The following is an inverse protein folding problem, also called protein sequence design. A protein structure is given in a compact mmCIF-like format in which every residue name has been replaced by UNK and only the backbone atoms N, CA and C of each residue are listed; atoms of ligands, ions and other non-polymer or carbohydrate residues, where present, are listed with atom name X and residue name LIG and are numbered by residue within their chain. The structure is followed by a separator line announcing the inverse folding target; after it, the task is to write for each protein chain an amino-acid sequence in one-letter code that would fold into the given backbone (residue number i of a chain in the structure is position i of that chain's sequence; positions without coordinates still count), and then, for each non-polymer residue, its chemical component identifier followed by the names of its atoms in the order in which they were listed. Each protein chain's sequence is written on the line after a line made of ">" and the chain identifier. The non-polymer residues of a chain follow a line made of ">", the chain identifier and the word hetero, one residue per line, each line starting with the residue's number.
data_IF_653678084955
#
_entry.id   IF_653678084955
#
_cell.length_a   1.000
_cell.length_b   1.000
_cell.length_c   1.000
_cell.angle_alpha   90.00
_cell.angle_beta   90.00
_cell.angle_gamma   90.00
#
_symmetry.space_group_name_H-M   'P 1'
#
loop_
_entity.id
_entity.type
_entity.pdbx_description
1 polymer ?
#
# COMPACT_ATOMS: atom_id res chain seq x y z
N UNK A 1 -11.83 0.15 -2.44
CA UNK A 1 -11.67 1.57 -2.82
C UNK A 1 -11.24 1.51 -4.75
N UNK A 2 -12.34 0.34 -5.58
CA UNK A 2 -12.14 0.42 -6.76
C UNK A 2 -13.04 1.02 -7.78
N UNK A 3 -14.11 1.80 -6.92
CA UNK A 3 -15.18 2.48 -7.28
C UNK A 3 -14.84 4.06 -7.27
N UNK A 4 -13.92 4.60 -6.45
CA UNK A 4 -13.59 5.88 -6.28
C UNK A 4 -12.48 6.64 -7.62
N UNK A 5 -12.63 7.68 -7.59
CA UNK A 5 -11.42 8.13 -8.40
C UNK A 5 -10.04 8.75 -7.41
N UNK A 6 -9.20 9.19 -8.43
CA UNK A 6 -7.69 9.16 -7.35
C UNK A 6 -8.14 10.63 -6.83
N UNK A 7 -8.70 11.78 -7.02
CA UNK A 7 -9.05 12.85 -5.90
C UNK A 7 -9.97 12.03 -4.93
N UNK A 8 -10.86 11.33 -4.97
CA UNK A 8 -12.05 10.96 -4.05
C UNK A 8 -11.15 10.23 -2.80
N UNK A 9 -9.81 9.20 -3.09
CA UNK A 9 -9.32 8.28 -2.15
C UNK A 9 -8.53 9.26 -1.85
N UNK A 10 -7.80 10.17 -2.00
CA UNK A 10 -6.86 11.19 -1.21
C UNK A 10 -7.31 12.15 -0.28
N UNK A 11 -8.41 12.58 -1.15
CA UNK A 11 -9.50 13.25 -0.52
C UNK A 11 -10.18 12.85 0.77
N UNK A 12 -10.71 11.86 0.35
CA UNK A 12 -11.09 11.31 1.98
C UNK A 12 -9.76 10.41 2.86
N UNK A 13 -8.80 10.50 2.64
CA UNK A 13 -7.52 10.12 3.11
C UNK A 13 -7.35 11.27 4.19
N UNK A 14 -7.17 12.68 3.31
CA UNK A 14 -7.24 13.38 3.39
C UNK A 14 -7.84 14.40 5.10
N UNK A 15 -9.15 13.59 4.68
CA UNK A 15 -10.00 14.06 5.54
C UNK A 15 -10.31 13.61 6.94
N UNK A 16 -9.70 12.15 6.79
CA UNK A 16 -9.70 10.80 7.64
C UNK A 16 -8.62 11.19 8.74
N UNK A 17 -7.02 11.74 7.83
CA UNK A 17 -5.83 11.35 8.46
C UNK A 17 -5.47 12.92 8.84
N UNK A 18 -5.76 13.76 8.03
CA UNK A 18 -4.95 15.38 8.60
C UNK A 18 -5.84 16.00 9.95
N UNK A 19 -4.71 16.77 10.43
CA UNK A 19 -5.59 17.15 12.11
C UNK A 19 -7.03 18.30 11.78
N UNK A 20 -7.66 18.15 12.85
CA UNK A 20 -8.79 18.53 12.80
C UNK A 20 -8.95 20.50 13.17
N UNK A 21 -7.64 20.51 13.40
CA UNK A 21 -6.79 22.15 13.36
C UNK A 21 -7.11 22.58 12.44
N UNK A 22 -6.94 21.67 11.08
CA UNK A 22 -6.53 22.32 9.46
C UNK A 22 -8.13 21.85 8.94
N UNK A 23 -8.00 23.64 8.15
CA UNK A 23 -9.64 23.76 7.73
C UNK A 23 -9.74 22.67 6.60
N UNK A 24 -10.85 22.42 6.07
CA UNK A 24 -11.28 22.10 5.01
C UNK A 24 -10.42 22.43 3.39
N UNK A 25 -10.31 23.87 3.39
CA UNK A 25 -9.72 23.89 2.00
C UNK A 25 -8.29 23.75 2.17
N UNK A 26 -7.24 24.16 3.75
CA UNK A 26 -6.16 23.12 3.34
C UNK A 26 -5.76 22.37 3.38
N UNK A 27 -7.03 21.26 3.64
CA UNK A 27 -6.65 19.69 3.57
C UNK A 27 -7.16 19.22 2.07
N UNK A 28 -7.88 20.23 1.48
CA UNK A 28 -8.04 20.19 0.10
C UNK A 28 -6.52 20.22 -0.71
N UNK A 29 -6.28 21.66 -0.41
CA UNK A 29 -4.99 21.96 -1.20
C UNK A 29 -3.56 21.07 -0.70
N UNK A 30 -3.51 20.36 0.32
CA UNK A 30 -2.84 19.49 0.75
C UNK A 30 -2.85 18.32 -0.10
N UNK A 31 -4.12 17.80 -0.39
CA UNK A 31 -4.36 16.56 -1.46
C UNK A 31 -3.77 16.64 -2.78
N UNK A 32 -3.84 17.98 -3.06
CA UNK A 32 -3.99 18.46 -4.53
C UNK A 32 -2.61 18.32 -4.87
N UNK A 33 -1.60 19.36 -3.67
CA UNK A 33 -0.48 19.41 -3.88
C UNK A 33 -0.07 17.60 -3.87
N UNK A 34 0.41 16.90 -2.69
CA UNK A 34 0.17 15.81 -2.94
C UNK A 34 0.09 14.92 -4.52
N UNK A 35 -1.06 14.63 -5.10
CA UNK A 35 -1.46 14.38 -6.01
C UNK A 35 -0.39 14.56 -7.39
N UNK A 36 -0.18 15.95 -6.88
CA UNK A 36 1.18 16.58 -8.46
C UNK A 36 2.15 16.51 -7.98
N UNK A 37 2.86 16.01 -6.94
CA UNK A 37 4.41 15.45 -6.39
C UNK A 37 4.14 14.08 -6.95
N UNK A 38 3.50 13.44 -7.09
CA UNK A 38 3.26 11.65 -7.55
C UNK A 38 2.93 12.11 -9.05
N UNK A 39 2.69 13.00 -9.68
CA UNK A 39 2.33 13.21 -10.77
C UNK A 39 1.01 12.01 -11.54
N UNK A 40 0.62 12.53 -10.87
CA UNK A 40 -1.27 12.11 -11.04
C UNK A 40 -1.73 12.90 -11.34
N UNK A 41 -1.47 13.70 -12.25
CA UNK A 41 -2.35 15.38 -12.59
C UNK A 41 -3.34 14.93 -13.70
N UNK A 42 -3.12 14.05 -14.63
CA UNK A 42 -4.02 13.44 -15.36
C UNK A 42 -4.89 12.19 -15.13
N UNK A 43 -4.78 12.15 -14.30
CA UNK A 43 -5.54 10.51 -13.68
C UNK A 43 -5.84 10.86 -12.31
N UNK A 44 -6.51 12.36 -12.24
CA UNK A 44 -7.34 12.79 -11.04
C UNK A 44 -8.44 12.26 -10.57
N UNK A 45 -9.17 12.54 -12.04
CA UNK A 45 -11.21 12.27 -11.93
C UNK A 45 -10.80 10.58 -12.24
N UNK A 46 -9.73 9.88 -12.42
CA UNK A 46 -10.16 8.45 -13.24
C UNK A 46 -10.41 7.51 -12.17
N UNK A 47 -10.71 6.52 -12.23
CA UNK A 47 -11.75 5.55 -11.33
C UNK A 47 -10.39 4.60 -10.98
N UNK A 48 -9.94 4.20 -9.49
CA UNK A 48 -9.11 3.39 -9.34
C UNK A 48 -9.23 2.25 -9.98
N UNK A 49 -10.05 1.59 -10.31
CA UNK A 49 -10.55 0.33 -11.09
C UNK A 49 -10.35 -1.26 -9.96
N UNK A 50 -11.36 -2.22 -9.88
CA UNK A 50 -10.86 -3.51 -9.39
C UNK A 50 -10.54 -4.43 -10.21
N UNK A 51 -10.32 -5.67 -9.99
CA UNK A 51 -9.95 -6.79 -10.90
C UNK A 51 -11.13 -6.73 -11.59
N UNK A 52 -11.02 -6.83 -12.98
CA UNK A 52 -11.74 -6.80 -14.25
C UNK A 52 -12.51 -5.23 -14.25
N UNK A 53 -12.52 -4.51 -14.00
CA UNK A 53 -13.41 -3.22 -14.45
C UNK A 53 -11.77 -2.43 -14.67
N UNK A 54 -11.73 -1.83 -15.77
CA UNK A 54 -10.60 -0.96 -16.71
C UNK A 54 -10.66 0.52 -15.57
N UNK A 55 -9.24 0.72 -14.93
CA UNK A 55 -8.78 1.56 -14.63
C UNK A 55 -7.62 2.07 -14.61
N UNK A 56 -6.75 2.59 -13.22
CA UNK A 56 -5.73 3.05 -13.19
C UNK A 56 -4.83 1.89 -13.67
N UNK A 57 -3.74 2.48 -14.33
CA UNK A 57 -2.30 1.31 -14.45
C UNK A 57 -1.83 0.46 -13.24
N UNK A 58 -1.14 -0.36 -13.03
CA UNK A 58 -0.33 -1.12 -11.45
C UNK A 58 0.97 0.10 -11.18
N UNK A 59 1.15 0.57 -12.08
CA UNK A 59 2.03 1.69 -11.38
C UNK A 59 1.50 3.10 -10.88
N UNK A 60 0.27 3.40 -11.51
CA UNK A 60 -0.59 4.72 -10.94
C UNK A 60 -1.27 4.14 -9.83
N UNK A 61 -1.55 2.96 -9.76
CA UNK A 61 -2.44 2.85 -8.62
C UNK A 61 -1.17 2.37 -7.40
N UNK A 62 0.16 1.97 -7.70
CA UNK A 62 1.07 2.16 -6.91
C UNK A 62 1.65 3.64 -5.94
N UNK A 63 1.32 4.27 -7.27
CA UNK A 63 1.62 5.65 -6.82
C UNK A 63 1.00 6.50 -6.19
N UNK A 64 -0.68 5.76 -5.99
CA UNK A 64 -1.70 6.74 -5.58
C UNK A 64 -1.08 6.00 -3.95
N UNK A 65 -1.28 5.42 -3.72
CA UNK A 65 -0.94 4.43 -2.43
C UNK A 65 0.30 5.38 -1.46
N UNK A 66 1.21 5.23 -2.50
CA UNK A 66 2.49 6.37 -1.81
C UNK A 66 1.94 7.82 -1.80
N UNK A 67 1.15 8.46 -2.21
CA UNK A 67 0.11 9.64 -2.49
C UNK A 67 -0.19 9.69 -1.18
N UNK A 68 -1.31 8.38 -0.88
CA UNK A 68 -1.94 8.69 0.76
C UNK A 68 -1.36 8.69 1.69
N UNK A 69 0.10 7.68 1.59
CA UNK A 69 0.88 7.33 3.02
C UNK A 69 1.49 8.99 3.06
N UNK A 70 2.45 9.25 2.44
CA UNK A 70 2.73 10.94 2.03
C UNK A 70 2.09 12.20 2.67
N UNK A 71 0.55 11.73 2.49
CA UNK A 71 -0.36 13.03 2.94
C UNK A 71 -0.22 13.66 4.00
N UNK A 72 -0.14 12.73 5.05
CA UNK A 72 0.53 12.77 6.66
C UNK A 72 1.36 13.95 6.94
N UNK A 73 2.35 13.64 6.11
CA UNK A 73 3.83 13.69 6.31
C UNK A 73 4.71 13.67 7.53
N UNK A 74 4.94 11.91 7.28
CA UNK A 74 4.98 11.49 8.78
C UNK A 74 6.39 11.18 8.81
N UNK A 75 7.09 11.59 10.08
CA UNK A 75 8.44 11.63 10.57
C UNK A 75 9.14 10.14 9.93
N UNK A 76 9.12 8.99 9.69
CA UNK A 76 9.41 7.96 9.45
C UNK A 76 8.58 7.31 8.48
N UNK A 77 9.49 6.90 7.25
CA UNK A 77 8.53 6.51 6.39
C UNK A 77 8.77 5.02 5.81
N UNK A 78 8.28 4.01 5.45
CA UNK A 78 8.30 2.80 5.20
C UNK A 78 7.71 2.62 3.94
N UNK A 79 8.68 1.88 3.03
CA UNK A 79 7.98 1.88 1.63
C UNK A 79 8.12 0.38 1.14
N UNK A 80 7.46 -0.32 0.73
CA UNK A 80 7.86 -1.88 0.61
C UNK A 80 7.94 -1.87 -0.97
N UNK A 81 8.96 -1.93 -1.85
CA UNK A 81 8.91 -2.21 -2.89
C UNK A 81 8.05 -1.02 -4.00
N UNK A 82 8.61 0.21 -3.50
CA UNK A 82 8.03 1.25 -4.07
C UNK A 82 7.68 1.56 -5.60
N UNK A 83 8.63 1.17 -6.65
CA UNK A 83 9.42 1.03 -7.93
C UNK A 83 8.55 -0.15 -8.64
N UNK A 84 8.03 -1.25 -7.50
CA UNK A 84 7.45 -2.72 -8.51
C UNK A 84 6.29 -2.30 -9.28
N UNK A 85 6.70 -2.10 -10.15
CA UNK A 85 5.13 -2.16 -11.24
C UNK A 85 5.70 -0.96 -12.20
N UNK A 86 6.32 0.06 -11.70
CA UNK A 86 6.76 1.34 -12.28
C UNK A 86 7.47 1.00 -13.58
N UNK A 87 7.51 1.90 -14.83
CA UNK A 87 8.44 1.53 -15.89
C UNK A 87 10.14 2.81 -15.26
N UNK A 88 11.23 2.49 -15.82
CA UNK A 88 12.43 3.31 -15.04
C UNK A 88 12.38 4.84 -14.95
N UNK A 89 11.64 5.31 -15.69
CA UNK A 89 11.20 7.02 -15.86
C UNK A 89 10.61 7.18 -14.94
N UNK A 90 9.39 6.32 -14.29
CA UNK A 90 8.30 6.53 -13.55
C UNK A 90 8.59 6.38 -12.31
N UNK A 91 9.76 5.16 -12.08
CA UNK A 91 10.63 5.07 -10.87
C UNK A 91 11.51 6.04 -10.60
N UNK A 92 12.21 6.57 -11.32
CA UNK A 92 12.78 7.63 -11.17
C UNK A 92 12.61 8.95 -10.67
N UNK A 93 11.30 9.07 -11.28
CA UNK A 93 10.80 10.42 -10.58
C UNK A 93 9.77 10.30 -9.14
N UNK A 94 9.17 8.92 -9.22
CA UNK A 94 8.35 8.35 -7.63
C UNK A 94 10.08 8.94 -6.75
N UNK A 95 10.86 7.76 -6.92
CA UNK A 95 12.11 8.09 -6.10
C UNK A 95 12.73 9.37 -5.69
N UNK A 96 12.77 10.26 -6.87
CA UNK A 96 13.19 11.93 -6.26
C UNK A 96 12.58 12.57 -6.07
N UNK A 97 11.06 12.29 -5.73
CA UNK A 97 9.78 13.22 -5.10
C UNK A 97 10.50 12.76 -3.49
N UNK A 98 10.52 11.59 -3.49
CA UNK A 98 10.48 10.80 -2.32
C UNK A 98 11.90 10.83 -1.34
N UNK A 99 12.68 11.24 -2.31
CA UNK A 99 14.48 11.45 -1.96
C UNK A 99 13.98 13.34 -1.19
N UNK A 100 14.08 13.93 -2.07
CA UNK A 100 13.43 15.57 -1.49
C UNK A 100 12.81 16.03 -0.75
N UNK A 101 11.26 14.75 -0.03
CA UNK A 101 10.52 15.04 1.08
C UNK A 101 11.62 14.72 2.15
N UNK A 102 12.50 13.70 2.15
CA UNK A 102 13.47 13.12 3.11
C UNK A 102 14.16 14.10 3.18
N UNK A 103 14.65 15.03 2.85
CA UNK A 103 15.96 16.04 2.65
C UNK A 103 15.26 17.40 2.87
N UNK A 104 14.30 17.71 2.77
CA UNK A 104 13.58 19.25 3.15
C UNK A 104 13.02 19.41 3.96
N UNK A 105 11.71 18.06 4.19
CA UNK A 105 11.18 18.35 5.63
C UNK A 105 11.59 17.53 6.57
N UNK A 106 12.77 16.99 7.05
CA UNK A 106 13.73 16.53 7.58
C UNK A 106 12.91 14.96 8.19
N UNK A 107 12.94 14.13 6.99
CA UNK A 107 11.71 13.44 7.34
C UNK A 107 12.98 11.74 7.34
N UNK A 108 12.86 10.69 7.67
CA UNK A 108 12.96 9.45 7.59
C UNK A 108 12.65 8.22 6.32
N UNK A 109 13.32 8.18 5.43
CA UNK A 109 12.75 7.40 4.60
C UNK A 109 13.33 5.42 4.68
N UNK A 110 12.66 4.69 4.73
CA UNK A 110 12.99 3.28 4.63
C UNK A 110 12.39 2.20 3.42
N UNK A 111 13.10 2.34 2.50
CA UNK A 111 12.42 1.18 1.39
C UNK A 111 13.37 0.05 1.31
N UNK A 112 12.73 -0.80 0.69
CA UNK A 112 13.31 -2.13 0.29
C UNK A 112 13.01 -2.03 -1.04
N UNK A 113 13.97 -2.26 -2.04
CA UNK A 113 13.48 -2.00 -3.72
C UNK A 113 14.38 -3.61 -4.16
N UNK A 114 13.58 -4.18 -4.94
CA UNK A 114 14.24 -5.77 -5.58
C UNK A 114 15.56 -5.36 -6.12
N UNK A 115 15.43 -4.12 -7.23
CA UNK A 115 16.23 -4.07 -8.66
C UNK A 115 16.53 -2.58 -9.19
N UNK A 116 17.00 -1.44 -8.21
CA UNK A 116 16.80 -0.66 -9.12
C UNK A 116 17.74 0.07 -9.70
N UNK A 117 17.25 0.82 -10.45
CA UNK A 117 17.99 1.42 -11.82
C UNK A 117 19.20 1.84 -11.30
N UNK A 118 20.38 2.38 -12.34
CA UNK A 118 21.40 3.16 -11.66
C UNK A 118 21.24 4.07 -11.30
N UNK A 119 20.30 5.01 -12.26
CA UNK A 119 19.54 6.56 -11.63
C UNK A 119 18.97 6.35 -10.20
N UNK A 120 17.99 5.66 -10.14
CA UNK A 120 17.56 5.35 -9.06
C UNK A 120 18.26 4.68 -7.64
N UNK A 121 19.64 4.39 -7.54
CA UNK A 121 20.78 3.61 -7.02
C UNK A 121 20.90 5.33 -6.51
N UNK A 122 21.75 6.29 -7.73
CA UNK A 122 22.51 7.01 -7.54
C UNK A 122 21.62 8.42 -6.23
N UNK A 123 20.07 8.23 -5.89
CA UNK A 123 19.62 8.61 -5.16
C UNK A 123 19.57 8.31 -3.46
N UNK A 124 20.58 6.98 -3.32
CA UNK A 124 20.35 6.21 -1.89
C UNK A 124 21.79 6.79 -1.05
N UNK A 125 20.96 7.31 -0.23
CA UNK A 125 22.07 8.23 1.29
C UNK A 125 22.71 6.60 1.96
N UNK A 126 22.08 5.61 2.29
CA UNK A 126 22.41 4.85 2.90
C UNK A 126 22.20 3.11 2.17
N UNK A 127 22.83 2.05 2.40
CA UNK A 127 22.42 1.23 1.58
C UNK A 127 22.51 0.14 2.54
N UNK A 128 21.76 -0.75 2.76
CA UNK A 128 21.76 -2.20 3.62
C UNK A 128 21.37 -3.26 2.87
N UNK A 129 21.99 -4.28 2.74
CA UNK A 129 22.05 -5.12 1.76
C UNK A 129 22.22 -6.24 2.81
N UNK A 130 20.94 -7.00 2.32
CA UNK A 130 20.74 -8.73 3.39
C UNK A 130 20.66 -9.73 2.31
N UNK A 131 21.02 -10.54 3.00
CA UNK A 131 20.57 -11.93 2.27
C UNK A 131 20.93 -13.60 3.33
N UNK A 132 19.42 -14.53 3.31
CA UNK A 132 19.40 -15.53 4.22
C UNK A 132 19.33 -14.57 5.21
N UNK A 133 18.38 -13.96 5.64
CA UNK A 133 18.28 -13.02 6.82
C UNK A 133 19.74 -12.39 7.76
N UNK A 134 20.78 -12.32 7.13
CA UNK A 134 22.53 -11.88 7.36
C UNK A 134 22.23 -10.74 6.92
N UNK A 135 22.66 -9.43 7.64
CA UNK A 135 23.29 -8.28 6.83
C UNK A 135 24.95 -8.36 6.34
N UNK A 136 25.09 -8.00 5.32
CA UNK A 136 26.17 -8.43 4.22
C UNK A 136 26.75 -6.77 4.40
N UNK A 137 26.38 -5.43 4.40
CA UNK A 137 26.64 -4.50 4.25
C UNK A 137 25.44 -3.35 4.67
N UNK A 138 25.96 -2.39 5.70
CA UNK A 138 24.92 -1.08 6.28
C UNK A 138 25.55 -0.23 6.40
N UNK A 139 25.66 0.94 5.28
CA UNK A 139 26.77 1.81 5.44
C UNK A 139 26.28 2.96 4.21
N UNK A 140 27.21 4.18 3.84
CA UNK A 140 26.92 4.63 2.51
C UNK A 140 26.68 4.01 1.09
N UNK A 141 25.59 4.38 0.35
CA UNK A 141 25.48 3.90 -0.87
C UNK A 141 26.79 4.01 -1.48
N UNK A 142 27.54 4.72 -1.68
CA UNK A 142 28.64 5.50 -2.68
C UNK A 142 30.05 4.23 -1.91
N UNK A 143 30.00 4.10 -0.57
CA UNK A 143 31.12 3.32 0.07
C UNK A 143 31.36 1.55 -0.42
N UNK A 144 30.07 1.33 -0.86
CA UNK A 144 29.37 0.11 -1.44
C UNK A 144 30.30 -0.84 -1.94
N UNK A 145 30.46 0.01 -3.27
CA UNK A 145 31.70 0.08 -3.89
C UNK A 145 33.11 -0.33 -3.46
N UNK A 146 33.47 0.00 -2.68
CA UNK A 146 34.69 0.04 -2.32
C UNK A 146 34.79 -1.12 -1.08
N UNK A 147 33.92 -1.14 -0.33
CA UNK A 147 33.78 -2.62 0.36
C UNK A 147 33.79 -3.96 -0.35
N UNK A 148 32.68 -3.95 -1.30
CA UNK A 148 32.94 -4.85 -2.19
C UNK A 148 34.13 -5.33 -3.07
N UNK A 149 34.73 -4.36 -3.08
CA UNK A 149 36.09 -4.60 -3.76
C UNK A 149 37.00 -4.73 -3.25
N UNK A 150 37.67 -4.56 -1.96
CA UNK A 150 38.28 -5.15 -0.91
C UNK A 150 38.29 -6.77 -0.61
N UNK A 151 36.76 -6.57 -0.37
CA UNK A 151 36.39 -8.36 -0.18
C UNK A 151 36.62 -8.98 -1.12
N UNK A 152 37.46 -8.71 -2.74
CA UNK A 152 37.68 -9.81 -3.43
C UNK A 152 36.38 -9.42 -4.68
N UNK A 153 35.45 -8.65 -4.62
CA UNK A 153 34.43 -8.74 -5.75
C UNK A 153 34.25 -7.57 -6.34
N UNK A 154 34.50 -6.90 -7.03
CA UNK A 154 34.94 -5.68 -7.83
C UNK A 154 33.75 -5.33 -8.51
N UNK A 155 32.82 -4.33 -8.96
CA UNK A 155 31.99 -3.76 -9.41
C UNK A 155 32.82 -3.43 -11.07
N UNK A 156 32.47 -4.34 -12.02
CA UNK A 156 32.81 -4.06 -13.81
C UNK A 156 32.19 -2.47 -13.75
N UNK A 157 33.62 -1.92 -14.60
CA UNK A 157 32.89 -0.32 -15.12
C UNK A 157 31.58 -0.29 -15.55
N UNK A 158 31.22 -0.85 -16.50
CA UNK A 158 29.81 -0.49 -17.16
C UNK A 158 28.52 -1.30 -16.65
N UNK A 159 28.62 -1.54 -15.83
CA UNK A 159 27.75 -2.75 -14.62
C UNK A 159 26.86 -1.64 -13.89
N UNK A 160 25.60 -1.84 -13.61
CA UNK A 160 24.83 -1.32 -12.34
C UNK A 160 25.60 -1.82 -10.99
N UNK A 161 26.18 -1.10 -9.98
CA UNK A 161 26.33 -1.48 -8.93
C UNK A 161 25.03 -2.60 -8.16
N UNK A 162 23.90 -1.66 -8.00
CA UNK A 162 23.32 -2.85 -7.17
C UNK A 162 23.09 -3.89 -8.32
N UNK A 163 22.98 -4.26 -9.55
CA UNK A 163 22.81 -5.41 -9.96
C UNK A 163 24.27 -6.44 -10.21
N UNK A 164 25.09 -5.66 -9.91
CA UNK A 164 26.34 -6.67 -9.18
C UNK A 164 26.04 -7.17 -8.14
N UNK A 165 26.09 -6.36 -7.34
CA UNK A 165 26.32 -6.53 -5.66
C UNK A 165 24.52 -7.98 -5.98
N UNK A 166 23.41 -7.42 -6.27
CA UNK A 166 22.44 -8.79 -6.21
C UNK A 166 22.67 -10.20 -6.49
N UNK A 167 23.76 -9.95 -7.85
CA UNK A 167 24.12 -11.16 -8.90
C UNK A 167 24.94 -11.63 -8.20
N UNK A 168 26.03 -10.88 -6.81
CA UNK A 168 27.00 -12.10 -5.70
C UNK A 168 26.36 -12.37 -4.89
N UNK A 169 25.22 -11.95 -4.48
CA UNK A 169 24.86 -12.49 -2.94
C UNK A 169 23.35 -13.94 -3.75
N UNK A 170 23.34 -14.01 -4.94
CA UNK A 170 21.94 -14.77 -5.03
C UNK A 170 22.71 -16.13 -5.20
N UNK A 171 21.88 -16.84 -4.14
CA UNK A 171 21.96 -18.69 -4.08
C UNK A 171 21.23 -19.06 -4.92
N UNK A 172 20.26 -18.52 -5.52
CA UNK A 172 18.87 -19.54 -5.84
C UNK A 172 19.26 -20.11 -7.29
N UNK A 173 20.45 -19.65 -8.23
CA UNK A 173 20.26 -20.43 -9.13
C UNK A 173 21.95 -20.99 -9.66
N UNK A 174 22.56 -21.05 -8.47
CA UNK A 174 24.00 -21.62 -8.50
C UNK A 174 23.61 -23.07 -8.32
N UNK A 175 22.50 -23.75 -8.32
CA UNK A 175 21.93 -24.94 -8.63
C UNK A 175 21.48 -25.40 -10.01
N UNK A 176 23.20 -25.67 -10.78
CA UNK A 176 22.60 -25.88 -11.92
C UNK A 176 22.32 -27.94 -12.21
N UNK A 177 20.92 -27.94 -13.00
CA UNK A 177 20.20 -29.18 -13.08
C UNK A 177 21.42 -29.87 -13.75
N UNK A 178 22.42 -29.69 -13.92
CA UNK A 178 22.96 -30.88 -14.57
C UNK A 178 24.49 -31.43 -14.63
N UNK A 179 24.71 -30.84 -13.44
CA UNK A 179 26.06 -32.05 -12.49
C UNK A 179 25.85 -32.62 -11.09
N UNK A 180 25.23 -33.87 -11.51
CA UNK A 180 25.24 -34.86 -9.93
C UNK A 180 26.53 -34.37 -9.03
N UNK A 181 27.12 -33.42 -8.33
CA UNK A 181 28.10 -34.24 -7.59
C UNK A 181 28.09 -33.36 -6.28
N UNK A 182 28.45 -33.66 -5.02
CA UNK A 182 29.02 -33.42 -3.82
C UNK A 182 28.52 -31.77 -3.96
N UNK A 183 27.82 -31.33 -2.57
CA UNK A 183 27.52 -29.58 -2.77
C UNK A 183 28.75 -28.96 -2.06
N UNK A 184 30.11 -28.71 -2.70
CA UNK A 184 30.85 -27.86 -2.35
C UNK A 184 29.87 -26.13 -2.34
N UNK A 185 30.00 -25.54 -1.17
CA UNK A 185 29.47 -24.35 -1.07
C UNK A 185 29.54 -23.49 -2.26
N UNK A 186 28.50 -22.75 -2.68
CA UNK A 186 28.30 -22.22 -3.90
C UNK A 186 28.97 -20.59 -4.09
N UNK A 187 29.71 -20.16 -4.76
CA UNK A 187 30.43 -19.26 -5.29
C UNK A 187 29.58 -17.84 -4.46
N UNK A 188 28.02 -17.95 -4.60
CA UNK A 188 27.23 -17.11 -3.93
C UNK A 188 27.46 -17.09 -2.21
N UNK A 189 27.37 -18.55 -1.89
CA UNK A 189 27.03 -18.57 -0.56
C UNK A 189 28.86 -18.44 0.11
N UNK A 190 29.98 -18.52 -0.35
CA UNK A 190 31.14 -18.37 -0.24
C UNK A 190 31.14 -17.10 -0.13
N UNK A 191 30.60 -15.92 -0.86
CA UNK A 191 31.02 -14.91 -1.00
C UNK A 191 29.69 -13.70 0.35
N UNK A 192 29.06 -14.55 0.57
CA UNK A 192 28.06 -14.27 1.41
C UNK A 192 28.88 -14.21 2.48
N UNK A 193 29.13 -15.48 3.45
CA UNK A 193 30.06 -15.53 4.33
C UNK A 193 31.16 -14.83 4.74
N UNK A 194 32.44 -14.31 3.41
CA UNK A 194 33.27 -13.52 3.30
C UNK A 194 32.39 -11.86 3.77
N UNK A 195 31.66 -11.82 3.16
CA UNK A 195 30.49 -10.00 3.33
C UNK A 195 30.47 -10.46 4.86
N UNK A 196 29.76 -11.12 5.27
CA UNK A 196 29.11 -10.99 6.65
C UNK A 196 30.54 -10.84 7.27
N UNK A 197 31.67 -11.92 7.60
CA UNK A 197 32.59 -11.58 8.39
C UNK A 197 33.24 -9.98 8.60
N UNK A 198 33.40 -9.95 6.92
CA UNK A 198 34.08 -8.31 7.03
C UNK A 198 32.94 -7.68 7.56
N UNK A 199 31.77 -7.41 7.33
CA UNK A 199 30.98 -6.56 8.27
C UNK A 199 30.75 -6.20 9.62
N UNK A 200 31.54 -7.68 10.15
CA UNK A 200 30.75 -8.13 11.80
C UNK A 200 32.33 -7.41 12.10
N UNK A 201 33.22 -7.30 11.88
CA UNK A 201 34.95 -7.37 12.25
C UNK A 201 34.49 -6.06 12.50
N UNK A 202 34.03 -5.10 10.97
CA UNK A 202 34.51 -3.82 10.78
C UNK A 202 34.05 -2.66 11.25
N UNK A 203 32.05 -2.60 10.72
CA UNK A 203 30.97 -1.83 10.78
C UNK A 203 30.02 -2.21 11.73
N UNK A 204 29.73 -3.14 12.07
CA UNK A 204 28.35 -3.93 13.08
C UNK A 204 28.86 -3.66 14.32
N UNK A 205 30.17 -3.00 15.24
CA UNK A 205 30.63 -2.67 16.11
C UNK A 205 30.37 -1.30 16.35
N UNK A 206 30.97 -1.07 15.49
CA UNK A 206 30.39 0.70 15.17
C UNK A 206 29.03 1.25 15.37
N UNK A 207 27.79 0.63 14.59
CA UNK A 207 26.75 0.44 14.57
C UNK A 207 26.22 0.25 15.57
N UNK A 208 26.29 -0.86 16.79
CA UNK A 208 25.96 -1.46 17.77
C UNK A 208 26.03 0.18 19.01
N UNK A 209 27.38 0.22 18.37
CA UNK A 209 27.92 1.59 19.66
C UNK A 209 27.20 2.79 19.48
N UNK A 210 26.70 3.05 18.12
CA UNK A 210 26.04 4.10 18.20
C UNK A 210 24.33 4.10 17.89
N UNK A 211 24.10 2.96 17.82
CA UNK A 211 22.58 2.94 18.82
C UNK A 211 22.90 2.87 19.77
N UNK A 212 23.56 2.19 20.53
CA UNK A 212 23.62 1.63 21.98
C UNK A 212 23.47 3.68 22.85
N UNK A 213 24.39 4.54 22.28
CA UNK A 213 24.21 5.75 21.98
C UNK A 213 23.12 6.18 22.23
N UNK A 214 22.60 6.11 20.64
CA UNK A 214 21.11 6.78 20.83
C UNK A 214 19.94 6.50 21.59
N UNK A 215 20.20 4.91 21.83
CA UNK A 215 19.44 4.72 22.90
C UNK A 215 18.90 5.27 24.35
N UNK A 216 20.27 5.29 24.64
CA UNK A 216 20.41 6.61 25.94
C UNK A 216 20.23 7.70 26.22
N UNK A 217 20.07 8.75 24.72
CA UNK A 217 19.53 9.63 24.53
C UNK A 217 17.85 9.27 24.88
N UNK A 218 16.91 9.86 25.81
CA UNK A 218 15.70 9.87 25.32
C UNK A 218 15.29 11.11 24.25
N UNK A 219 15.19 10.66 23.47
CA UNK A 219 14.82 10.83 22.32
C UNK A 219 13.62 11.68 22.32
N UNK A 220 12.80 12.80 21.97
CA UNK A 220 11.19 13.84 22.28
C UNK A 220 10.28 12.42 21.57
N UNK A 221 9.33 12.52 22.41
CA UNK A 221 8.63 11.30 21.96
C UNK A 221 8.19 11.83 20.50
N UNK A 222 8.26 10.29 19.66
CA UNK A 222 7.92 10.25 18.40
C UNK A 222 6.26 10.33 18.28
N UNK A 223 5.87 11.89 17.58
CA UNK A 223 5.06 12.24 17.95
C UNK A 223 3.79 11.32 16.83
N UNK A 224 3.06 9.76 17.33
CA UNK A 224 2.40 9.22 17.02
C UNK A 224 1.40 9.91 16.32
N UNK A 225 0.92 11.01 15.81
CA UNK A 225 -0.15 11.96 15.31
C UNK A 225 -0.82 10.20 14.44
N UNK A 226 -1.51 9.24 15.56
CA UNK A 226 -2.80 8.78 14.53
C UNK A 226 -3.85 9.88 13.92
N UNK A 227 -4.87 9.10 13.59
CA UNK A 227 -6.10 10.48 13.17
C UNK A 227 -6.73 10.94 14.35
N UNK A 228 -6.08 12.39 13.64
CA UNK A 228 -6.57 13.25 14.61
C UNK A 228 -7.91 13.92 14.25
N UNK A 229 -8.75 13.09 13.45
CA UNK A 229 -10.42 13.32 13.33
C UNK A 229 -11.00 12.93 13.96
N UNK A 230 -12.17 13.72 14.53
CA UNK A 230 -13.03 13.38 15.23
C UNK A 230 -13.84 12.70 14.68
N UNK A 231 -14.46 11.22 15.67
CA UNK A 231 -15.39 10.39 15.94
C UNK A 231 -15.94 10.59 14.61
N UNK A 232 -17.13 11.12 14.98
CA UNK A 232 -18.48 12.25 14.01
C UNK A 232 -17.45 12.95 12.63
N UNK A 233 -16.85 13.40 12.69
CA UNK A 233 -16.20 13.51 11.88
C UNK A 233 -15.44 11.92 10.42
N UNK A 234 -14.86 11.27 11.74
CA UNK A 234 -14.19 10.23 10.49
C UNK A 234 -15.80 9.46 10.07
N UNK A 235 -16.80 9.29 10.77
CA UNK A 235 -18.24 8.60 10.77
C UNK A 235 -19.35 9.38 9.35
N UNK A 236 -18.84 10.37 9.60
CA UNK A 236 -19.74 11.33 8.15
C UNK A 236 -18.93 11.21 6.90
N UNK A 237 -17.27 11.04 7.07
CA UNK A 237 -16.94 10.88 6.16
C UNK A 237 -17.23 9.26 5.45
N UNK A 238 -16.95 8.37 6.38
CA UNK A 238 -16.65 7.38 5.97
C UNK A 238 -18.03 6.76 5.60
N UNK A 239 -19.17 7.24 5.73
CA UNK A 239 -20.53 7.13 5.71
C UNK A 239 -20.75 7.66 3.97
N UNK A 240 -20.07 9.01 3.89
CA UNK A 240 -20.20 9.58 2.96
C UNK A 240 -19.61 8.71 1.30
N UNK A 241 -18.86 8.28 1.94
CA UNK A 241 -17.50 7.44 0.56
C UNK A 241 -18.20 6.12 0.73
N UNK A 242 -18.97 5.61 1.83
CA UNK A 242 -19.71 4.31 1.59
C UNK A 242 -21.01 4.55 0.57
N UNK A 243 -21.49 5.45 1.08
CA UNK A 243 -22.44 5.87 -0.31
C UNK A 243 -22.33 5.95 -2.00
N UNK A 244 -21.51 6.90 -2.20
CA UNK A 244 -20.60 7.11 -3.21
C UNK A 244 -20.29 5.52 -3.63
N UNK A 245 -19.43 4.83 -3.19
CA UNK A 245 -19.26 3.02 -3.32
C UNK A 245 -20.25 2.52 -3.53
N UNK A 246 -21.88 2.51 -3.29
CA UNK A 246 -23.23 1.86 -3.31
C UNK A 246 -23.87 2.55 -4.23
N UNK A 247 -23.34 3.93 -4.27
CA UNK A 247 -24.39 4.57 -5.63
C UNK A 247 -23.75 3.54 -7.02
N UNK A 248 -21.81 3.55 -7.14
CA UNK A 248 -21.34 3.19 -8.40
C UNK A 248 -21.89 2.26 -8.92
N UNK A 249 -21.24 1.11 -7.46
CA UNK A 249 -21.37 -0.37 -7.58
C UNK A 249 -22.99 -0.69 -8.61
N UNK A 250 -22.92 -0.69 -9.85
CA UNK A 250 -24.17 -0.76 -10.08
C UNK A 250 -24.87 -1.97 -9.50
N UNK A 251 -23.98 -3.59 -10.39
CA UNK A 251 -23.81 -4.54 -10.21
C UNK A 251 -24.98 -5.14 -8.90
N UNK A 252 -24.03 -4.76 -7.85
CA UNK A 252 -24.68 -5.66 -6.47
C UNK A 252 -25.84 -4.69 -5.74
N UNK A 253 -26.06 -3.27 -5.67
CA UNK A 253 -27.26 -2.90 -5.46
C UNK A 253 -27.98 -2.34 -6.29
N UNK A 254 -27.58 -2.04 -7.32
CA UNK A 254 -28.93 -2.08 -7.83
C UNK A 254 -29.68 -2.98 -8.52
N UNK A 255 -28.95 -4.45 -7.93
CA UNK A 255 -30.03 -5.50 -8.45
C UNK A 255 -30.72 -5.99 -7.46
N UNK A 256 -30.00 -5.47 -6.94
CA UNK A 256 -30.86 -6.03 -5.01
C UNK A 256 -32.44 -5.20 -5.32
N UNK A 257 -32.07 -3.53 -5.21
CA UNK A 257 -33.22 -3.41 -5.20
C UNK A 257 -34.04 -3.14 -6.40
N UNK A 258 -33.75 -3.57 -7.77
CA UNK A 258 -34.79 -4.82 -8.35
C UNK A 258 -35.43 -5.62 -7.69
N UNK A 259 -34.62 -6.83 -7.08
CA UNK A 259 -35.46 -7.95 -6.67
C UNK A 259 -36.35 -7.26 -5.84
N UNK A 260 -35.87 -6.16 -4.57
CA UNK A 260 -36.91 -5.33 -3.51
C UNK A 260 -38.25 -5.31 -4.27
N UNK A 261 -37.92 -4.62 -5.75
CA UNK A 261 -39.53 -3.78 -5.99
C UNK A 261 -39.97 -4.88 -7.16
N UNK A 262 -39.20 -5.92 -7.05
CA UNK A 262 -40.31 -6.96 -7.83
C UNK A 262 -41.04 -8.17 -6.84
N UNK A 263 -40.38 -8.25 -5.91
CA UNK A 263 -40.86 -8.86 -4.58
C UNK A 263 -42.02 -8.06 -3.95
N UNK A 264 -41.85 -6.26 -4.07
CA UNK A 264 -43.14 -6.16 -3.70
C UNK A 264 -44.21 -5.65 -4.45
N UNK A 265 -44.05 -6.04 -5.40
CA UNK A 265 -45.33 -5.95 -6.61
C UNK A 265 -45.74 -7.57 -6.37
N UNK A 266 -45.06 -8.56 -6.70
CA UNK A 266 -45.52 -10.03 -6.31
C UNK A 266 -46.25 -9.78 -5.32
N UNK A 267 -45.65 -9.30 -4.16
CA UNK A 267 -46.68 -9.85 -2.42
C UNK A 267 -47.75 -8.62 -3.08
N UNK A 268 -47.49 -7.34 -3.24
CA UNK A 268 -49.00 -6.45 -4.19
C UNK A 268 -49.99 -7.07 -4.42
N UNK A 269 -49.65 -8.05 -5.86
CA UNK A 269 -50.61 -8.81 -6.21
C UNK A 269 -51.21 -9.92 -5.86
N UNK A 270 -50.58 -10.87 -5.13
CA UNK A 270 -50.86 -11.60 -4.35
C UNK A 270 -52.09 -11.54 -3.38
N UNK A 271 -51.73 -10.20 -2.58
CA UNK A 271 -52.42 -10.34 -1.27
C UNK A 271 -53.34 -8.78 -1.46
N UNK A 272 -53.68 -8.04 -2.99
CA UNK A 272 -54.35 -7.52 -3.43
C UNK A 272 -56.31 -7.72 -3.25
N UNK A 273 -56.56 -6.54 -2.55
CA UNK A 273 -57.66 -6.33 -1.73
C UNK A 273 -57.95 -7.90 -0.86
N UNK A 274 -57.52 -7.88 0.25
CA UNK A 274 -58.17 -8.69 0.99
C UNK A 274 -59.16 -8.00 2.10
N UNK A 275 -60.61 -8.95 1.32
CA UNK A 275 -61.55 -8.43 2.04
C UNK A 275 -61.97 -8.77 3.84
N UNK A 276 -62.63 -8.29 4.62
CA UNK A 276 -62.57 -7.80 6.08
C UNK A 276 -62.89 -9.36 6.82
N UNK A 277 -63.15 -10.23 6.22
CA UNK A 277 -64.07 -11.65 6.53
C UNK A 277 -62.55 -12.39 7.08
N UNK A 278 -63.50 -13.18 8.21
CA UNK A 278 -62.46 -13.86 9.59
C UNK A 278 -61.30 -14.70 8.42
N UNK A 279 -61.39 -15.16 7.87
CA UNK A 279 -60.22 -15.82 6.93
C UNK A 279 -59.19 -15.03 6.45
N UNK A 280 -59.56 -13.40 6.28
CA UNK A 280 -58.70 -12.52 6.44
C UNK A 280 -57.65 -12.40 6.78
N UNK A 281 -57.56 -13.01 8.35
CA UNK A 281 -56.73 -12.47 9.73
C UNK A 281 -55.62 -13.37 9.35
N UNK A 282 -55.72 -14.64 8.95
CA UNK A 282 -54.40 -15.50 8.07
C UNK A 282 -53.91 -15.38 6.93
N UNK A 283 -54.73 -14.75 6.38
CA UNK A 283 -53.69 -14.21 4.82
C UNK A 283 -52.99 -12.93 5.20
N UNK A 284 -53.39 -12.11 6.11
CA UNK A 284 -52.70 -10.60 6.64
C UNK A 284 -51.29 -11.17 7.69
N UNK A 285 -51.97 -12.40 8.40
CA UNK A 285 -50.78 -13.04 9.36
C UNK A 285 -49.57 -13.74 8.43
N UNK A 286 -50.22 -14.43 7.02
CA UNK A 286 -48.75 -15.17 5.91
C UNK A 286 -48.39 -13.76 5.44
N UNK A 287 -49.01 -13.29 4.82
CA UNK A 287 -48.12 -11.96 4.52
C UNK A 287 -46.97 -11.23 5.21
N UNK A 288 -47.45 -10.64 6.68
CA UNK A 288 -45.92 -10.51 7.99
C UNK A 288 -45.49 -11.27 7.35
N UNK A 289 -45.25 -12.60 8.26
CA UNK A 289 -44.49 -13.59 8.34
C UNK A 289 -43.81 -14.43 6.56
N UNK A 290 -44.12 -13.61 5.86
CA UNK A 290 -43.37 -13.57 4.44
C UNK A 290 -41.98 -12.57 4.25
N UNK A 291 -42.69 -11.65 4.53
CA UNK A 291 -42.24 -10.15 4.69
C UNK A 291 -41.20 -10.19 5.61
N UNK A 292 -41.22 -10.78 6.77
CA UNK A 292 -40.56 -10.64 7.98
C UNK A 292 -39.51 -12.02 7.58
N UNK A 293 -40.00 -13.14 7.55
CA UNK A 293 -38.54 -14.25 6.65
C UNK A 293 -37.81 -14.09 5.53
N UNK A 294 -38.13 -13.49 4.49
CA UNK A 294 -37.59 -12.74 3.61
C UNK A 294 -36.61 -11.67 3.70
N UNK A 295 -37.28 -10.56 4.36
CA UNK A 295 -35.92 -9.41 5.13
C UNK A 295 -34.71 -10.16 5.53
N UNK A 296 -34.97 -10.89 6.69
CA UNK A 296 -34.05 -11.69 7.29
C UNK A 296 -33.25 -12.54 6.22
N UNK A 297 -33.72 -13.45 5.40
CA UNK A 297 -33.16 -13.86 4.22
C UNK A 297 -32.00 -13.13 3.34
N UNK A 298 -32.89 -11.69 2.73
CA UNK A 298 -31.74 -10.99 2.20
C UNK A 298 -30.84 -10.37 2.95
N UNK A 299 -31.15 -9.99 4.51
CA UNK A 299 -29.92 -9.44 4.77
C UNK A 299 -28.78 -10.27 4.97
N UNK A 300 -28.56 -11.77 4.89
CA UNK A 300 -27.81 -12.50 5.46
C UNK A 300 -26.96 -12.36 3.58
N UNK A 301 -27.61 -12.15 2.70
CA UNK A 301 -26.99 -11.89 1.24
C UNK A 301 -25.90 -10.68 1.23
N UNK A 302 -25.91 -9.62 2.29
CA UNK A 302 -25.60 -8.82 2.55
C UNK A 302 -23.97 -8.86 2.97
N UNK A 303 -23.49 -10.66 3.50
CA UNK A 303 -22.38 -10.45 3.92
C UNK A 303 -21.21 -10.50 3.14
N UNK A 304 -21.52 -10.96 1.82
CA UNK A 304 -20.31 -11.47 0.84
C UNK A 304 -19.83 -9.57 0.28
N UNK A 305 -20.28 -8.73 0.39
CA UNK A 305 -20.08 -7.80 -0.03
C UNK A 305 -19.23 -6.93 0.92
N UNK A 306 -19.99 -6.62 2.37
CA UNK A 306 -19.02 -7.06 3.66
C UNK A 306 -17.45 -7.51 3.47
N UNK A 307 -17.73 -8.93 2.82
CA UNK A 307 -16.32 -9.62 3.07
C UNK A 307 -15.22 -9.08 2.29
N UNK A 308 -15.88 -8.91 1.10
CA UNK A 308 -14.79 -8.11 0.01
C UNK A 308 -14.41 -6.47 0.09
N UNK A 309 -15.03 -5.68 0.85
CA UNK A 309 -14.51 -4.51 1.37
C UNK A 309 -13.56 -4.53 2.48
N UNK A 310 -13.35 -6.02 2.88
CA UNK A 310 -12.30 -6.16 4.45
C UNK A 310 -11.09 -6.63 3.55
N UNK A 311 -11.20 -7.13 2.44
CA UNK A 311 -10.03 -7.20 1.56
C UNK A 311 -9.33 -6.15 1.00
#
# INVERSE_FOLDING_TARGET
>A
MSTLTVWEAVYYSAQLRLPSSMSSSQKIEGAEITIQEMGLQDAIHTRIGAWGVKGLSGGQKRRVSICIEILTRPSLLFLDEPTSGLDSAASYHVMTRIARLALHDDRTVVASIHQPSAEVFGLFNTLCLLSGGKTLHFGRASEANAVFTLNGFPCPSLRNPSDHFLHTINTDFDKDIEQGSDAEATEAAKAIDILVNSYNSTIANQVFAHVADISKREGEALTKKGSQASFFTQASALTRRSFVNMYRDFGYYRLRLAIYIALCLCIGTIFFDICHSFGSIQARGSMLMFVAAFLTFMAIGGFPSFVEDMK
#
